data_IF_263245188448
#
_entry.id   IF_263245188448
#
_cell.length_a   1.000
_cell.length_b   1.000
_cell.length_c   1.000
_cell.angle_alpha   90.00
_cell.angle_beta   90.00
_cell.angle_gamma   90.00
#
_symmetry.space_group_name_H-M   'P 1'
#
loop_
_entity.id
_entity.type
_entity.pdbx_description
1 polymer ?
#
# COMPACT_ATOMS: atom_id res chain seq x y z
N UNK A 1 -6.20 11.99 -9.21
CA UNK A 1 -4.91 11.79 -7.86
C UNK A 1 -5.58 10.61 -7.21
N UNK A 2 -5.10 9.92 -7.23
CA UNK A 2 -5.62 8.76 -6.38
C UNK A 2 -3.95 7.53 -5.88
N UNK A 3 -3.84 8.64 -4.60
CA UNK A 3 -2.61 7.69 -3.88
C UNK A 3 -2.59 6.97 -2.68
N UNK A 4 -4.11 6.39 -3.33
CA UNK A 4 -4.42 5.49 -2.38
C UNK A 4 -3.70 4.09 -2.17
N UNK A 5 -3.42 3.44 -1.35
CA UNK A 5 -2.72 1.79 -0.60
C UNK A 5 -3.84 1.21 -0.46
N UNK A 6 -3.44 -0.13 -0.96
CA UNK A 6 -4.97 -1.07 -1.24
C UNK A 6 -4.20 -1.35 0.01
N UNK A 7 -5.48 -2.32 1.15
CA UNK A 7 -5.76 -3.06 2.24
C UNK A 7 -6.24 -4.11 1.73
N UNK A 8 -5.56 -5.40 2.05
CA UNK A 8 -6.10 -7.03 2.00
C UNK A 8 -5.95 -7.25 3.31
N UNK A 9 -7.61 -7.89 3.39
CA UNK A 9 -7.71 -8.16 4.46
C UNK A 9 -8.07 -10.24 4.41
N UNK A 10 -7.82 -10.68 5.26
CA UNK A 10 -7.60 -12.48 5.61
C UNK A 10 -9.44 -12.46 5.18
N UNK A 11 -9.54 -13.19 4.17
CA UNK A 11 -11.13 -13.91 4.04
C UNK A 11 -11.46 -15.20 3.93
N UNK A 12 -11.61 -15.95 4.89
CA UNK A 12 -12.05 -17.52 5.00
C UNK A 12 -12.79 -17.82 3.49
N UNK A 13 -13.31 -16.91 3.46
CA UNK A 13 -15.18 -17.23 2.20
C UNK A 13 -14.15 -16.32 0.59
N UNK A 14 -13.46 -15.40 0.93
CA UNK A 14 -12.86 -14.70 -0.24
C UNK A 14 -12.92 -15.28 -1.41
N UNK A 15 -13.56 -14.26 -2.77
CA UNK A 15 -13.17 -14.76 -4.05
C UNK A 15 -11.98 -14.90 -4.31
N UNK A 16 -10.68 -14.50 -3.68
CA UNK A 16 -9.44 -14.91 -4.03
C UNK A 16 -8.58 -15.74 -2.95
N UNK A 17 -8.20 -16.48 -3.24
CA UNK A 17 -7.31 -17.07 -2.58
C UNK A 17 -5.59 -16.72 -3.13
N UNK A 18 -4.71 -16.76 -1.51
CA UNK A 18 -3.44 -16.88 -1.97
C UNK A 18 -3.29 -18.56 -2.28
N UNK A 19 -2.05 -18.78 -3.82
CA UNK A 19 -1.92 -19.82 -3.63
C UNK A 19 -0.57 -20.63 -2.95
N UNK A 20 -0.19 -21.35 -3.50
CA UNK A 20 1.55 -21.99 -2.95
C UNK A 20 2.47 -20.61 -3.32
N UNK A 21 2.32 -20.15 -4.72
CA UNK A 21 3.42 -18.76 -4.98
C UNK A 21 3.48 -17.84 -4.01
N UNK A 22 4.03 -17.01 -3.31
CA UNK A 22 4.54 -15.77 -2.98
C UNK A 22 4.17 -14.32 -3.66
N UNK A 23 3.05 -14.81 -4.63
CA UNK A 23 2.46 -13.59 -5.08
C UNK A 23 1.30 -13.25 -4.61
N UNK A 24 0.56 -11.58 -4.41
CA UNK A 24 -0.82 -11.27 -4.58
C UNK A 24 -1.82 -11.13 -5.53
N UNK A 25 -2.55 -11.23 -5.59
CA UNK A 25 -2.88 -10.85 -7.44
C UNK A 25 -3.80 -9.72 -6.93
N UNK A 26 -3.03 -8.72 -6.97
CA UNK A 26 -4.46 -7.73 -7.27
C UNK A 26 -5.26 -7.36 -8.65
N UNK A 27 -6.51 -7.50 -8.51
CA UNK A 27 -7.73 -6.97 -9.50
C UNK A 27 -7.48 -6.05 -10.41
N UNK A 28 -7.57 -6.04 -11.89
CA UNK A 28 -7.17 -4.85 -12.83
C UNK A 28 -7.93 -3.85 -12.55
N UNK A 29 -8.89 -4.02 -11.94
CA UNK A 29 -9.72 -2.87 -11.63
C UNK A 29 -9.31 -1.93 -10.38
N UNK A 30 -8.75 -2.89 -9.03
CA UNK A 30 -7.99 -2.56 -8.12
C UNK A 30 -6.57 -1.67 -8.41
N UNK A 31 -5.91 -2.52 -9.36
CA UNK A 31 -4.91 -1.40 -10.04
C UNK A 31 -4.79 -0.37 -10.14
N UNK A 32 -5.97 -0.70 -11.48
CA UNK A 32 -6.44 0.95 -11.86
C UNK A 32 -6.82 2.15 -11.00
N UNK A 33 -7.55 1.71 -10.11
CA UNK A 33 -7.91 2.50 -9.33
C UNK A 33 -6.95 2.81 -8.12
N UNK A 34 -5.94 2.35 -8.20
CA UNK A 34 -4.30 2.85 -7.05
C UNK A 34 -3.42 3.31 -8.22
N UNK A 35 -3.55 3.09 -9.40
CA UNK A 35 -2.58 4.05 -10.12
C UNK A 35 -1.54 2.66 -10.64
N UNK A 36 -1.17 1.31 -10.30
CA UNK A 36 -0.36 0.06 -10.29
C UNK A 36 -0.52 -0.25 -11.58
N UNK A 37 0.46 0.29 -12.52
CA UNK A 37 0.59 -0.72 -13.59
C UNK A 37 1.20 -2.19 -13.52
N UNK A 38 1.05 -2.84 -14.36
CA UNK A 38 2.19 -4.11 -14.36
C UNK A 38 3.35 -3.91 -14.90
N UNK A 39 3.92 -4.29 -14.03
CA UNK A 39 5.92 -4.20 -13.53
C UNK A 39 5.97 -2.80 -13.00
N UNK A 40 5.15 -2.52 -12.28
CA UNK A 40 5.53 -1.17 -11.16
C UNK A 40 6.26 -1.76 -9.88
N UNK A 41 6.96 -1.31 -9.06
CA UNK A 41 7.42 -1.63 -8.15
C UNK A 41 6.18 -1.04 -6.80
N UNK A 42 6.05 -1.76 -5.91
CA UNK A 42 5.36 -1.73 -4.62
C UNK A 42 5.62 -2.01 -2.97
N UNK A 43 5.31 -1.31 -2.14
CA UNK A 43 5.86 -1.80 -0.87
C UNK A 43 4.61 -2.77 -0.44
N UNK A 44 4.96 -3.75 -0.48
CA UNK A 44 4.14 -4.51 0.39
C UNK A 44 4.28 -5.05 1.52
N UNK A 45 3.31 -4.74 2.65
CA UNK A 45 3.61 -4.16 3.74
C UNK A 45 2.10 -5.34 4.63
N UNK A 46 3.53 -6.82 5.35
CA UNK A 46 2.35 -7.15 6.16
C UNK A 46 1.62 -6.81 7.98
N UNK A 47 0.94 -6.31 8.39
CA UNK A 47 0.65 -6.12 9.19
C UNK A 47 -0.15 -7.35 10.32
N UNK A 48 0.32 -8.47 11.22
CA UNK A 48 -0.09 -9.73 11.64
C UNK A 48 -1.27 -8.76 12.64
N UNK A 49 -0.57 -7.58 13.42
CA UNK A 49 -1.66 -7.39 14.42
C UNK A 49 -3.30 -7.15 14.28
N UNK A 50 -3.31 -7.33 12.85
CA UNK A 50 -4.45 -6.22 11.95
C UNK A 50 -5.12 -7.53 11.30
N UNK A 51 -4.17 -8.53 11.03
CA UNK A 51 -4.20 -9.76 10.09
C UNK A 51 -4.36 -9.22 8.13
N UNK A 52 -4.15 -8.08 8.05
CA UNK A 52 -4.07 -7.28 7.08
C UNK A 52 -2.60 -7.42 6.02
N UNK A 53 -2.68 -7.12 4.56
CA UNK A 53 -1.53 -6.67 3.88
C UNK A 53 -1.72 -5.61 3.48
N UNK A 54 -1.12 -5.23 2.65
CA UNK A 54 -1.17 -3.36 2.65
C UNK A 54 -0.46 -3.73 1.21
N UNK A 55 -0.83 -2.68 0.43
CA UNK A 55 -0.04 -2.53 -0.71
C UNK A 55 -0.42 -1.27 -0.81
N UNK A 56 1.57 -0.31 -0.88
CA UNK A 56 1.70 0.79 -1.35
C UNK A 56 2.11 1.38 -2.71
N UNK A 57 1.81 1.67 -3.57
CA UNK A 57 2.33 2.25 -4.91
C UNK A 57 3.46 3.45 -4.56
N UNK A 58 4.47 3.61 -4.81
CA UNK A 58 5.37 4.45 -4.69
C UNK A 58 4.73 5.80 -4.84
N UNK A 59 4.13 6.16 -5.31
CA UNK A 59 3.40 7.47 -5.16
C UNK A 59 2.58 8.04 -4.05
N UNK A 60 2.27 7.26 -3.26
CA UNK A 60 1.68 6.95 -2.01
C UNK A 60 2.84 7.01 -1.06
N UNK A 61 3.84 6.35 -1.19
CA UNK A 61 5.26 6.43 -0.23
C UNK A 61 5.85 7.70 -0.64
N UNK A 62 5.79 8.21 -1.69
CA UNK A 62 6.19 9.60 -1.97
C UNK A 62 5.37 11.20 -1.43
N UNK A 63 4.04 10.55 -1.08
CA UNK A 63 3.10 11.35 -0.77
C UNK A 63 3.44 11.26 1.14
N UNK A 64 3.23 10.17 1.36
CA UNK A 64 3.70 9.69 3.22
C UNK A 64 5.42 10.13 3.92
N UNK A 65 6.30 10.11 3.04
CA UNK A 65 7.59 10.24 3.02
C UNK A 65 7.81 11.82 2.98
N UNK A 66 6.56 12.66 2.71
CA UNK A 66 6.95 13.97 2.15
C UNK A 66 6.80 14.60 3.12
N UNK A 67 5.09 13.77 3.40
CA UNK A 67 4.59 14.17 4.87
C UNK A 67 5.41 14.48 6.28
N UNK A 68 5.71 13.23 6.19
CA UNK A 68 6.25 12.59 7.36
C UNK A 68 7.74 14.03 7.66
N UNK A 69 8.56 14.07 6.53
CA UNK A 69 9.56 15.32 6.23
C UNK A 69 9.18 16.41 6.94
N UNK A 70 7.97 16.85 6.29
CA UNK A 70 7.34 18.05 7.07
C UNK A 70 6.90 18.46 8.13
N UNK A 71 6.60 17.10 8.79
CA UNK A 71 6.30 17.22 10.40
C UNK A 71 7.89 17.57 11.37
N UNK A 72 8.78 17.01 10.72
CA UNK A 72 10.00 17.02 10.79
C UNK A 72 10.86 18.39 11.05
N UNK A 73 10.53 19.03 9.57
CA UNK A 73 10.85 20.40 9.42
C UNK A 73 10.39 21.47 10.79
N UNK A 74 8.68 21.09 10.65
CA UNK A 74 7.94 21.94 11.72
C UNK A 74 8.50 22.02 13.60
N UNK A 75 9.12 21.12 13.51
CA UNK A 75 9.99 20.66 14.81
C UNK A 75 11.54 21.36 15.14
N UNK A 76 11.78 21.60 13.86
CA UNK A 76 12.75 22.13 14.27
C UNK A 76 12.78 24.09 14.02
N UNK A 77 11.53 24.66 13.56
CA UNK A 77 11.41 26.18 13.56
C UNK A 77 11.17 26.45 15.03
N UNK A 78 10.62 25.78 16.39
CA UNK A 78 10.16 26.19 18.13
C UNK A 78 11.59 26.12 18.93
N UNK A 79 12.59 26.27 18.16
CA UNK A 79 13.91 26.42 18.84
C UNK A 79 15.14 27.54 18.76
#
# INVERSE_FOLDING_TARGET
>A
MVDASVVIHREPTGAFGMGTKPYVMLPAVVRHRVGIAAGDQVLLVADPNYDVLVVHPLAALDTMITAYHATLSQGRESR
#
